data_IF_152993864020
#
_entry.id   IF_152993864020
#
_cell.length_a   1.000
_cell.length_b   1.000
_cell.length_c   1.000
_cell.angle_alpha   90.00
_cell.angle_beta   90.00
_cell.angle_gamma   90.00
#
_symmetry.space_group_name_H-M   'P 1'
#
loop_
_entity.id
_entity.type
_entity.pdbx_description
1 polymer ?
#
# COMPACT_ATOMS: atom_id res chain seq x y z
N UNK A 1 -73.43 48.00 12.82
CA UNK A 1 -72.19 47.85 12.41
C UNK A 1 -71.80 48.11 10.58
N UNK A 2 -70.65 48.41 10.75
CA UNK A 2 -69.85 48.75 9.51
C UNK A 2 -69.80 47.85 8.68
N UNK A 3 -70.33 47.90 7.48
CA UNK A 3 -70.27 46.24 6.54
C UNK A 3 -68.80 45.64 6.67
N UNK A 4 -67.81 46.20 7.10
CA UNK A 4 -66.22 46.12 7.20
C UNK A 4 -66.16 44.86 7.88
N UNK A 5 -66.76 45.00 9.12
CA UNK A 5 -66.61 44.19 10.19
C UNK A 5 -67.27 42.84 9.86
N UNK A 6 -68.37 43.54 9.16
CA UNK A 6 -69.35 41.68 9.16
C UNK A 6 -68.39 41.17 8.19
N UNK A 7 -68.00 41.68 6.86
CA UNK A 7 -66.65 40.78 6.23
C UNK A 7 -65.64 40.28 6.31
N UNK A 8 -64.75 40.77 7.78
CA UNK A 8 -63.74 40.47 8.46
C UNK A 8 -64.42 39.42 9.79
N UNK A 9 -65.56 39.33 10.43
CA UNK A 9 -66.11 38.16 10.24
C UNK A 9 -66.22 36.82 9.48
N UNK A 10 -66.74 37.15 8.54
CA UNK A 10 -67.12 36.34 7.69
C UNK A 10 -65.87 35.70 6.72
N UNK A 11 -64.92 36.13 6.97
CA UNK A 11 -63.44 36.01 6.78
C UNK A 11 -62.74 34.93 7.84
N UNK A 12 -63.18 35.73 8.80
CA UNK A 12 -62.83 34.72 10.01
C UNK A 12 -63.28 33.24 10.24
N UNK A 13 -64.73 33.34 9.86
CA UNK A 13 -65.14 32.24 10.52
C UNK A 13 -65.33 31.16 9.32
N UNK A 14 -65.29 31.52 8.17
CA UNK A 14 -64.41 30.50 6.85
C UNK A 14 -63.18 30.46 6.63
N UNK A 15 -62.66 30.54 7.56
CA UNK A 15 -61.12 30.32 7.58
C UNK A 15 -61.04 29.62 8.83
N UNK A 16 -61.45 29.54 9.88
CA UNK A 16 -61.76 28.41 11.19
C UNK A 16 -62.40 27.26 10.53
N UNK A 17 -63.11 27.54 9.83
CA UNK A 17 -64.14 26.10 9.27
C UNK A 17 -62.88 25.29 8.47
N UNK A 18 -62.37 26.01 7.33
CA UNK A 18 -60.87 25.72 6.72
C UNK A 18 -60.49 24.93 7.62
N UNK A 19 -59.28 25.54 8.39
CA UNK A 19 -58.64 24.87 9.37
C UNK A 19 -59.35 23.86 10.03
N UNK A 20 -60.27 23.83 10.57
CA UNK A 20 -60.94 22.49 11.40
C UNK A 20 -61.03 21.33 10.10
N UNK A 21 -61.76 21.51 9.34
CA UNK A 21 -61.93 20.71 8.11
C UNK A 21 -60.18 20.30 7.71
N UNK A 22 -59.10 20.83 7.57
CA UNK A 22 -58.08 20.43 7.12
C UNK A 22 -57.65 19.55 8.48
N UNK A 23 -57.87 20.01 9.87
CA UNK A 23 -57.14 19.55 10.73
C UNK A 23 -57.59 17.77 11.06
N UNK A 24 -58.81 18.01 10.70
CA UNK A 24 -59.65 16.62 10.55
C UNK A 24 -59.02 15.44 9.45
N UNK A 25 -59.11 16.01 8.09
CA UNK A 25 -58.51 15.17 7.17
C UNK A 25 -56.96 15.07 7.13
N UNK A 26 -56.47 15.52 7.29
CA UNK A 26 -54.59 15.77 7.75
C UNK A 26 -54.48 14.01 8.71
N UNK A 27 -53.41 13.33 7.52
CA UNK A 27 -52.81 12.45 8.23
C UNK A 27 -51.79 13.14 9.14
N UNK A 28 -51.57 13.90 9.57
CA UNK A 28 -50.91 14.44 11.02
C UNK A 28 -51.66 13.89 12.70
N UNK A 29 -50.99 13.21 12.76
CA UNK A 29 -52.08 12.79 13.83
C UNK A 29 -52.86 13.97 15.33
N UNK A 30 -51.33 14.40 15.31
CA UNK A 30 -51.50 15.50 16.71
C UNK A 30 -52.33 16.52 16.19
N UNK A 31 -52.67 16.92 15.26
CA UNK A 31 -53.37 17.88 14.77
C UNK A 31 -54.91 17.48 14.66
N UNK A 32 -55.07 16.20 14.74
CA UNK A 32 -56.81 15.63 15.34
C UNK A 32 -57.03 16.08 16.48
N UNK A 33 -55.98 15.82 17.39
CA UNK A 33 -56.54 15.51 18.61
C UNK A 33 -56.53 17.37 19.16
N UNK A 34 -55.73 18.14 18.45
CA UNK A 34 -55.70 19.41 18.79
C UNK A 34 -56.82 20.63 18.31
N UNK A 35 -57.87 19.74 17.45
CA UNK A 35 -58.61 20.76 16.49
C UNK A 35 -59.85 20.18 17.46
N UNK A 36 -60.22 18.32 17.78
CA UNK A 36 -61.25 17.88 18.47
C UNK A 36 -61.33 18.23 20.30
N UNK A 37 -59.97 18.67 20.88
CA UNK A 37 -60.24 19.53 21.93
C UNK A 37 -60.90 20.64 22.58
N UNK A 38 -61.78 20.30 23.29
CA UNK A 38 -62.95 21.42 23.76
C UNK A 38 -62.31 22.20 24.89
N UNK A 39 -61.11 21.92 25.94
CA UNK A 39 -60.77 22.46 26.39
C UNK A 39 -59.30 23.35 26.29
N UNK A 40 -59.26 23.91 26.88
CA UNK A 40 -58.29 24.94 26.57
C UNK A 40 -57.20 24.36 27.06
N UNK A 41 -57.08 24.06 28.26
CA UNK A 41 -55.64 23.35 28.55
C UNK A 41 -55.20 22.06 27.87
N UNK A 42 -56.12 21.51 27.43
CA UNK A 42 -56.06 20.34 26.77
C UNK A 42 -55.38 20.60 25.35
N UNK A 43 -55.97 21.40 24.65
CA UNK A 43 -55.58 21.81 23.16
C UNK A 43 -54.24 22.75 23.42
N UNK A 44 -53.80 23.55 24.39
CA UNK A 44 -52.38 23.83 24.61
C UNK A 44 -51.43 22.73 24.64
N UNK A 45 -51.72 21.78 25.74
CA UNK A 45 -50.91 20.54 25.70
C UNK A 45 -50.77 19.98 24.26
N UNK A 46 -51.80 19.66 23.64
CA UNK A 46 -51.87 18.68 22.50
C UNK A 46 -50.71 19.65 20.90
N UNK A 47 -50.75 21.33 21.18
CA UNK A 47 -49.97 22.13 20.39
C UNK A 47 -48.47 21.99 21.03
N UNK A 48 -47.99 22.25 22.13
CA UNK A 48 -46.93 21.83 23.03
C UNK A 48 -46.06 20.45 22.93
N UNK A 49 -47.28 19.50 22.45
CA UNK A 49 -46.47 18.14 22.69
C UNK A 49 -46.45 17.76 20.83
N UNK A 50 -47.16 18.97 20.10
CA UNK A 50 -46.68 19.03 18.65
C UNK A 50 -45.56 20.05 18.15
N UNK A 51 -45.69 20.97 18.91
CA UNK A 51 -44.11 21.77 18.76
C UNK A 51 -43.23 20.79 18.87
N UNK A 52 -43.04 20.33 20.31
CA UNK A 52 -41.83 19.82 20.68
C UNK A 52 -41.55 18.29 20.06
N UNK A 53 -42.54 17.91 19.38
CA UNK A 53 -42.11 16.87 18.46
C UNK A 53 -41.55 17.37 16.79
N UNK A 54 -41.97 18.41 16.52
CA UNK A 54 -41.15 18.80 15.53
C UNK A 54 -40.15 19.35 15.69
N UNK A 55 -39.70 19.79 16.75
CA UNK A 55 -37.94 20.54 16.47
C UNK A 55 -37.57 19.55 16.99
N UNK A 56 -38.00 18.31 17.66
CA UNK A 56 -37.31 17.04 18.14
C UNK A 56 -37.04 16.14 16.62
N UNK A 57 -38.08 15.69 15.84
CA UNK A 57 -37.49 15.62 14.43
C UNK A 57 -37.01 16.69 13.67
N UNK A 58 -37.36 17.92 13.46
CA UNK A 58 -36.07 18.38 12.50
C UNK A 58 -34.75 18.68 12.94
N UNK A 59 -34.62 18.37 14.32
CA UNK A 59 -32.89 18.29 14.87
C UNK A 59 -33.02 17.04 14.46
N UNK A 60 -32.96 15.76 14.54
CA UNK A 60 -33.21 14.28 14.04
C UNK A 60 -32.92 14.25 12.67
N UNK A 61 -33.24 15.13 11.26
CA UNK A 61 -33.25 15.08 10.28
C UNK A 61 -31.97 15.89 9.78
N UNK A 62 -31.66 16.89 10.21
CA UNK A 62 -30.11 17.18 10.85
C UNK A 62 -29.26 16.83 11.02
N UNK A 63 -29.09 16.03 11.92
CA UNK A 63 -28.10 14.68 12.57
C UNK A 63 -27.89 13.70 11.50
N UNK A 64 -28.76 13.19 10.76
CA UNK A 64 -29.35 11.99 10.04
C UNK A 64 -28.30 12.67 8.26
N UNK A 65 -29.01 13.87 8.02
CA UNK A 65 -28.39 14.59 7.13
C UNK A 65 -26.66 14.71 7.30
N UNK A 66 -26.40 15.74 8.45
CA UNK A 66 -24.94 15.41 8.70
C UNK A 66 -24.39 14.73 8.37
N UNK A 67 -24.79 13.52 8.96
CA UNK A 67 -23.98 12.30 9.15
C UNK A 67 -24.01 11.57 7.71
N UNK A 68 -25.21 11.80 6.55
CA UNK A 68 -24.94 11.54 5.47
C UNK A 68 -23.52 11.86 4.73
N UNK A 69 -23.61 13.60 4.34
CA UNK A 69 -22.61 13.85 4.19
C UNK A 69 -20.64 14.10 4.41
N UNK A 70 -21.75 13.05 5.87
CA UNK A 70 -19.96 13.35 6.07
C UNK A 70 -18.99 11.94 5.67
N UNK A 71 -20.19 11.22 4.45
CA UNK A 71 -19.36 10.05 4.00
C UNK A 71 -18.71 9.01 4.94
N UNK A 72 -19.29 8.57 6.09
CA UNK A 72 -18.46 7.20 7.21
C UNK A 72 -18.44 6.07 6.57
N UNK A 73 -17.94 5.68 6.40
CA UNK A 73 -17.29 4.37 5.72
C UNK A 73 -16.70 3.17 6.85
N UNK A 74 -17.76 1.97 6.79
CA UNK A 74 -16.84 0.80 7.13
C UNK A 74 -15.75 -0.57 6.82
N UNK A 75 -15.26 -0.97 7.59
CA UNK A 75 -14.11 -1.92 7.25
C UNK A 75 -14.72 -3.10 7.38
N UNK A 76 -14.85 -3.79 6.21
CA UNK A 76 -15.14 -5.43 6.37
C UNK A 76 -13.98 -6.06 6.46
N UNK A 77 -13.63 -6.86 7.20
CA UNK A 77 -12.47 -8.25 7.24
C UNK A 77 -13.64 -9.50 6.98
N UNK A 78 -12.76 -10.34 5.73
CA UNK A 78 -13.50 -11.59 5.32
C UNK A 78 -12.20 -12.66 4.97
N UNK A 79 -12.46 -13.28 5.87
CA UNK A 79 -11.42 -14.83 5.36
C UNK A 79 -11.67 -15.47 4.73
N UNK A 80 -11.11 -15.63 3.45
CA UNK A 80 -11.26 -16.56 2.35
C UNK A 80 -10.36 -17.96 2.29
N UNK A 81 -10.54 -18.41 2.32
CA UNK A 81 -10.11 -19.34 1.88
C UNK A 81 -9.70 -19.94 1.09
N UNK A 82 -9.12 -19.53 0.13
CA UNK A 82 -9.06 -19.57 -1.69
C UNK A 82 -8.21 -21.79 -1.38
N UNK A 83 -8.97 -22.05 -2.20
CA UNK A 83 -8.55 -23.37 -2.86
C UNK A 83 -7.92 -23.12 -3.96
N UNK A 84 -7.44 -22.07 -4.66
CA UNK A 84 -6.80 -21.94 -5.55
C UNK A 84 -6.46 -20.16 -5.69
N UNK A 85 -4.98 -19.98 -5.08
CA UNK A 85 -4.12 -19.18 -5.43
C UNK A 85 -2.77 -18.99 -6.00
N UNK A 86 -2.94 -17.84 -6.87
CA UNK A 86 -1.25 -17.59 -7.26
C UNK A 86 -0.60 -17.81 -6.33
N UNK A 87 0.71 -18.23 -6.75
CA UNK A 87 2.04 -17.93 -6.71
C UNK A 87 2.48 -16.77 -6.31
N UNK A 88 2.72 -15.47 -5.41
CA UNK A 88 3.97 -14.46 -5.57
C UNK A 88 4.81 -14.44 -6.27
N UNK A 89 5.29 -13.20 -6.75
CA UNK A 89 6.55 -13.08 -7.78
C UNK A 89 7.81 -13.01 -5.95
N UNK A 90 8.64 -13.75 -6.35
CA UNK A 90 10.11 -13.77 -5.00
C UNK A 90 11.15 -13.48 -5.84
N UNK A 91 11.82 -11.71 -5.58
CA UNK A 91 12.51 -11.12 -6.01
C UNK A 91 14.05 -11.64 -5.08
N UNK A 92 15.26 -11.70 -5.46
CA UNK A 92 15.96 -11.73 -4.80
C UNK A 92 17.38 -10.69 -4.87
N UNK A 93 18.20 -10.48 -4.43
CA UNK A 93 18.91 -9.42 -4.77
C UNK A 93 20.24 -9.73 -3.62
N UNK A 94 21.59 -10.18 -4.36
CA UNK A 94 22.92 -9.89 -2.98
C UNK A 94 22.72 -8.59 -2.91
N UNK A 95 23.28 -8.70 -1.16
CA UNK A 95 23.30 -7.54 -0.86
C UNK A 95 25.15 -6.63 -1.14
N UNK A 96 25.75 -7.44 -2.11
CA UNK A 96 26.87 -7.15 -2.89
C UNK A 96 26.90 -6.51 -4.44
N UNK A 97 26.51 -5.72 -4.63
CA UNK A 97 26.23 -5.05 -5.99
C UNK A 97 27.54 -5.10 -7.09
N UNK A 98 28.85 -6.01 -6.31
CA UNK A 98 30.23 -5.67 -7.29
C UNK A 98 30.82 -6.87 -6.88
N UNK A 99 31.01 -7.93 -7.61
CA UNK A 99 32.14 -9.43 -7.43
C UNK A 99 33.55 -8.60 -7.28
N UNK A 100 34.16 -8.43 -6.49
CA UNK A 100 35.23 -8.07 -5.85
C UNK A 100 36.38 -8.43 -7.22
N UNK A 101 36.23 -10.24 -7.36
CA UNK A 101 37.09 -10.51 -8.65
C UNK A 101 37.18 -9.70 -10.24
N UNK A 102 36.02 -9.37 -10.27
CA UNK A 102 35.58 -8.34 -11.44
C UNK A 102 35.90 -7.25 -11.15
N UNK A 103 35.98 -6.49 -9.96
CA UNK A 103 36.29 -5.31 -9.90
C UNK A 103 38.00 -4.92 -9.70
N UNK A 104 38.66 -5.77 -9.15
CA UNK A 104 40.38 -6.25 -9.20
C UNK A 104 40.54 -6.24 -10.75
N UNK A 105 39.93 -7.19 -12.07
CA UNK A 105 39.88 -7.08 -13.17
C UNK A 105 40.13 -5.72 -14.04
N UNK A 106 38.84 -4.94 -13.65
CA UNK A 106 38.30 -3.82 -14.27
C UNK A 106 39.54 -2.92 -13.93
N UNK A 107 40.00 -3.08 -12.90
CA UNK A 107 41.00 -1.67 -12.50
C UNK A 107 42.32 -2.15 -13.04
N UNK A 108 42.50 -3.24 -12.87
CA UNK A 108 44.56 -3.74 -13.28
C UNK A 108 44.28 -3.99 -14.91
N UNK A 109 42.93 -3.55 -15.59
CA UNK A 109 43.18 -3.71 -16.54
C UNK A 109 43.12 -1.53 -17.46
N UNK A 110 42.84 -1.21 -16.65
CA UNK A 110 42.72 0.50 -16.54
C UNK A 110 44.14 0.79 -15.50
N UNK A 111 44.52 -0.05 -15.26
CA UNK A 111 45.72 0.15 -14.61
C UNK A 111 47.28 -0.04 -14.90
N UNK A 112 47.77 0.19 -15.84
CA UNK A 112 49.40 -0.12 -15.89
C UNK A 112 50.25 0.57 -15.29
N UNK A 113 49.34 1.90 -14.31
CA UNK A 113 50.39 2.80 -13.89
C UNK A 113 49.68 2.79 -11.92
N UNK A 114 48.80 2.11 -11.71
CA UNK A 114 48.10 2.11 -10.72
C UNK A 114 47.32 1.77 -9.73
N UNK A 115 48.54 0.33 -9.56
CA UNK A 115 48.44 -0.71 -8.41
C UNK A 115 48.19 0.19 -6.71
N UNK A 116 49.22 1.21 -7.52
CA UNK A 116 49.21 2.38 -6.30
C UNK A 116 47.61 3.30 -5.80
N UNK A 117 46.84 3.40 -6.51
CA UNK A 117 45.54 3.78 -7.00
C UNK A 117 44.47 2.65 -6.01
N UNK A 118 44.75 1.37 -6.70
CA UNK A 118 43.49 0.10 -6.10
C UNK A 118 43.90 0.18 -4.81
N UNK A 119 44.46 0.74 -3.89
CA UNK A 119 44.54 0.93 -2.19
C UNK A 119 44.11 2.50 -1.98
N UNK A 120 44.32 3.05 -2.61
CA UNK A 120 44.02 4.73 -2.12
C UNK A 120 42.84 4.81 -2.58
N UNK A 121 42.30 4.22 -3.66
CA UNK A 121 40.77 3.96 -4.11
C UNK A 121 39.82 3.63 -2.63
N UNK A 122 39.95 2.34 -2.44
CA UNK A 122 39.69 1.81 -1.02
C UNK A 122 39.90 3.01 0.15
N UNK A 123 40.46 4.19 0.69
CA UNK A 123 41.08 4.74 1.03
C UNK A 123 40.29 5.99 1.18
N UNK A 124 38.70 5.88 0.84
CA UNK A 124 38.26 7.23 0.81
C UNK A 124 38.57 7.33 2.50
N UNK A 125 38.79 8.56 3.16
CA UNK A 125 39.23 8.82 4.20
C UNK A 125 38.43 9.14 4.79
N UNK A 126 38.19 9.24 6.08
CA UNK A 126 37.11 9.64 7.42
C UNK A 126 37.24 11.45 7.09
N UNK A 127 38.33 11.54 6.91
CA UNK A 127 38.45 13.05 6.42
C UNK A 127 37.77 13.56 5.25
N UNK A 128 38.09 13.48 3.85
CA UNK A 128 37.29 13.04 2.76
C UNK A 128 35.80 13.08 3.20
N UNK A 129 35.12 12.22 4.10
CA UNK A 129 33.88 11.99 3.91
C UNK A 129 33.29 13.13 5.00
N UNK A 130 33.94 13.69 6.03
CA UNK A 130 33.74 15.01 6.76
C UNK A 130 33.66 16.25 5.89
N UNK A 131 34.68 16.54 5.12
CA UNK A 131 34.67 17.66 4.29
C UNK A 131 33.52 17.69 3.06
N UNK A 132 33.22 16.33 2.45
CA UNK A 132 32.19 16.06 1.32
C UNK A 132 30.72 16.37 1.97
N UNK A 133 30.41 15.82 3.61
CA UNK A 133 29.23 16.22 4.31
C UNK A 133 29.11 17.64 4.95
N UNK A 134 29.93 18.25 4.96
CA UNK A 134 29.79 19.88 5.41
C UNK A 134 29.50 20.63 3.92
N UNK A 135 30.76 20.41 2.81
CA UNK A 135 30.35 21.06 1.69
C UNK A 135 28.80 20.95 0.98
N UNK A 136 28.53 20.02 1.17
CA UNK A 136 26.60 19.58 0.28
C UNK A 136 26.01 19.56 2.06
N UNK A 137 25.20 20.23 2.39
CA UNK A 137 24.27 20.23 3.43
C UNK A 137 23.53 19.44 3.18
N UNK A 138 23.62 18.02 3.27
CA UNK A 138 22.93 16.68 3.24
C UNK A 138 22.96 16.34 4.95
N UNK A 139 21.68 15.51 4.59
CA UNK A 139 20.57 15.09 6.10
C UNK A 139 21.57 15.57 7.07
N UNK A 140 20.50 16.38 8.64
CA UNK A 140 21.25 16.30 9.57
C UNK A 140 21.79 14.67 10.12
N UNK A 141 21.43 13.70 9.61
CA UNK A 141 22.02 11.99 10.34
C UNK A 141 21.68 11.66 8.85
N UNK A 142 22.97 11.37 8.52
CA UNK A 142 23.67 9.78 7.77
C UNK A 142 23.93 8.70 8.14
N UNK A 143 23.04 7.60 7.37
CA UNK A 143 23.14 6.29 8.53
C UNK A 143 24.10 6.00 8.08
N UNK A 144 25.01 4.59 8.47
CA UNK A 144 26.40 4.25 8.62
C UNK A 144 25.69 3.29 6.82
N UNK A 145 24.62 3.15 6.86
CA UNK A 145 24.12 1.94 5.96
C UNK A 145 24.03 3.16 4.47
N UNK A 146 23.41 3.80 4.43
CA UNK A 146 23.66 5.04 3.73
C UNK A 146 24.78 5.41 3.10
N UNK A 147 25.93 5.71 4.02
CA UNK A 147 26.93 5.80 3.73
C UNK A 147 27.71 4.58 2.89
N UNK A 148 27.51 3.44 2.88
CA UNK A 148 27.93 2.27 2.32
C UNK A 148 27.39 2.91 1.03
N UNK A 149 26.05 2.91 1.12
CA UNK A 149 25.27 3.25 -0.37
C UNK A 149 25.83 4.09 -1.61
N UNK A 150 26.35 5.18 -0.89
CA UNK A 150 26.85 6.34 -1.72
C UNK A 150 28.19 6.17 -2.10
N UNK A 151 28.72 5.37 -1.40
CA UNK A 151 30.34 4.75 -1.93
C UNK A 151 29.98 3.51 -3.01
N UNK A 152 29.22 3.02 -3.28
CA UNK A 152 29.04 2.02 -4.53
C UNK A 152 28.24 2.95 -5.49
N UNK A 153 26.59 3.37 -4.71
CA UNK A 153 26.55 4.33 -6.15
C UNK A 153 27.16 5.06 -6.96
N UNK A 154 28.09 5.65 -6.55
CA UNK A 154 29.64 6.75 -6.41
C UNK A 154 30.15 6.15 -7.80
N UNK A 155 30.67 4.99 -7.27
CA UNK A 155 31.82 3.91 -7.90
C UNK A 155 31.32 3.40 -9.13
N UNK A 156 29.72 3.03 -9.14
CA UNK A 156 29.01 2.38 -10.10
C UNK A 156 29.02 3.80 -11.55
N UNK A 157 28.67 5.01 -10.74
CA UNK A 157 28.63 6.36 -11.75
C UNK A 157 29.42 7.00 -12.24
N UNK A 158 30.79 6.86 -11.49
CA UNK A 158 31.72 7.37 -12.06
C UNK A 158 32.37 6.60 -12.78
N UNK A 159 32.70 5.68 -13.02
CA UNK A 159 33.34 4.67 -13.56
C UNK A 159 32.60 3.75 -14.83
N UNK A 160 31.05 4.24 -14.49
CA UNK A 160 30.26 3.68 -15.68
C UNK A 160 30.39 2.01 -15.40
N UNK A 161 30.29 1.27 -14.47
CA UNK A 161 30.44 -0.03 -14.29
C UNK A 161 28.94 -0.45 -15.18
N UNK A 162 29.50 -1.66 -15.76
CA UNK A 162 27.97 -2.27 -16.23
C UNK A 162 28.04 -3.38 -15.18
N UNK A 163 26.66 -3.19 -14.30
CA UNK A 163 25.83 -3.87 -13.29
C UNK A 163 25.72 -5.62 -13.75
N UNK A 164 24.83 -5.48 -14.97
CA UNK A 164 25.08 -6.38 -15.72
C UNK A 164 25.91 -7.72 -15.39
N UNK A 165 27.30 -7.42 -15.74
CA UNK A 165 28.54 -8.33 -15.97
C UNK A 165 29.53 -8.35 -14.42
N UNK A 166 28.85 -7.08 -13.85
CA UNK A 166 30.11 -6.85 -12.89
C UNK A 166 29.31 -7.38 -11.66
N UNK A 167 28.12 -7.43 -11.33
CA UNK A 167 27.34 -8.13 -10.52
C UNK A 167 27.25 -9.79 -10.48
N UNK A 168 26.32 -10.76 -9.48
CA UNK A 168 26.69 -12.07 -9.21
C UNK A 168 25.61 -12.26 -9.96
N UNK A 169 26.31 -13.66 -10.78
CA UNK A 169 25.17 -14.29 -11.23
C UNK A 169 24.04 -15.28 -10.65
N UNK A 170 23.41 -15.91 -11.33
CA UNK A 170 22.16 -16.34 -10.81
C UNK A 170 22.85 -18.06 -11.08
N UNK A 171 23.24 -18.00 -12.03
CA UNK A 171 23.89 -19.65 -12.26
C UNK A 171 24.81 -20.10 -11.23
N UNK A 172 25.21 -18.77 -10.52
CA UNK A 172 26.40 -19.05 -9.47
C UNK A 172 26.12 -19.22 -8.21
N UNK A 173 24.70 -17.99 -8.34
CA UNK A 173 24.17 -18.00 -6.43
C UNK A 173 23.07 -19.27 -6.51
N UNK A 174 22.40 -20.08 -7.17
CA UNK A 174 21.40 -20.57 -7.14
C UNK A 174 21.82 -21.97 -6.82
N UNK A 175 22.35 -23.17 -5.42
CA UNK A 175 23.00 -24.11 -5.94
C UNK A 175 21.68 -25.06 -5.57
N UNK A 176 20.83 -24.68 -5.40
CA UNK A 176 19.11 -26.21 -5.58
C UNK A 176 18.02 -25.03 -5.61
N UNK A 177 16.85 -25.35 -6.26
CA UNK A 177 15.75 -24.64 -6.41
C UNK A 177 14.54 -26.18 -6.44
N UNK A 178 13.72 -25.69 -5.73
CA UNK A 178 12.38 -26.18 -5.73
C UNK A 178 10.80 -25.99 -5.44
N UNK A 179 10.18 -25.80 -6.45
CA UNK A 179 9.13 -25.16 -6.41
C UNK A 179 7.75 -26.18 -6.65
N UNK A 180 6.94 -26.60 -5.80
CA UNK A 180 5.69 -27.87 -5.85
C UNK A 180 6.41 -29.05 -6.49
N UNK A 181 7.53 -29.34 -5.28
CA UNK A 181 7.91 -30.56 -5.39
C UNK A 181 8.51 -30.50 -7.08
N UNK A 182 9.04 -29.98 -7.90
CA UNK A 182 9.83 -29.80 -9.44
C UNK A 182 11.00 -29.04 -8.64
N UNK A 183 12.33 -29.73 -9.84
CA UNK A 183 13.35 -28.93 -9.34
C UNK A 183 13.19 -27.34 -10.58
N UNK A 184 13.45 -26.71 -9.44
CA UNK A 184 13.59 -25.34 -10.92
C UNK A 184 14.94 -25.12 -10.99
N UNK A 185 15.29 -24.19 -12.24
CA UNK A 185 16.66 -23.74 -12.59
C UNK A 185 16.67 -22.37 -12.79
N UNK A 186 17.65 -21.82 -13.07
CA UNK A 186 18.33 -20.74 -13.32
C UNK A 186 17.17 -19.85 -14.29
N UNK A 187 17.06 -20.38 -15.22
CA UNK A 187 16.06 -19.89 -16.67
C UNK A 187 14.52 -19.66 -15.63
N UNK A 188 14.34 -20.19 -14.70
CA UNK A 188 12.98 -19.37 -14.18
C UNK A 188 13.01 -18.57 -13.60
N UNK A 189 14.16 -17.59 -13.80
CA UNK A 189 14.26 -16.16 -12.86
C UNK A 189 14.35 -15.22 -13.89
N UNK A 190 13.94 -13.76 -13.56
CA UNK A 190 13.95 -13.14 -14.65
C UNK A 190 14.79 -11.90 -13.78
N UNK A 191 16.09 -11.19 -14.81
CA UNK A 191 17.00 -10.71 -13.59
C UNK A 191 16.81 -9.16 -14.31
N UNK A 192 17.00 -8.48 -13.63
CA UNK A 192 16.66 -7.03 -13.84
C UNK A 192 17.89 -6.32 -12.57
N UNK A 193 18.13 -4.75 -12.63
CA UNK A 193 19.00 -4.12 -12.21
C UNK A 193 18.47 -3.31 -11.67
N UNK A 194 19.19 -3.46 -10.40
CA UNK A 194 19.03 -2.34 -8.71
C UNK A 194 19.69 -1.43 -8.43
N UNK A 195 19.73 -0.16 -8.41
CA UNK A 195 20.54 0.93 -7.94
C UNK A 195 21.20 1.11 -6.88
N UNK A 196 20.42 -0.28 -5.99
CA UNK A 196 21.38 -0.48 -4.44
C UNK A 196 21.91 -1.67 -4.34
N UNK A 197 21.44 -2.55 -5.28
CA UNK A 197 21.72 -3.82 -5.07
C UNK A 197 22.22 -4.41 -6.16
N UNK A 198 22.36 -4.13 -7.53
CA UNK A 198 23.32 -4.77 -8.34
C UNK A 198 22.26 -5.24 -9.10
N UNK A 199 22.98 -6.51 -9.76
CA UNK A 199 21.73 -7.94 -9.98
C UNK A 199 20.38 -8.31 -9.31
N UNK A 200 19.30 -8.39 -9.62
CA UNK A 200 18.14 -8.72 -8.50
C UNK A 200 17.41 -9.86 -9.54
N UNK A 201 16.76 -11.11 -9.16
CA UNK A 201 16.20 -12.01 -9.88
C UNK A 201 14.84 -12.28 -9.38
N UNK A 202 14.24 -12.31 -10.22
CA UNK A 202 13.11 -12.23 -9.94
C UNK A 202 12.46 -13.73 -10.34
N UNK A 203 12.08 -14.79 -9.21
CA UNK A 203 11.50 -15.97 -9.76
C UNK A 203 9.59 -15.77 -9.59
N UNK A 204 9.39 -16.30 -11.07
CA UNK A 204 7.95 -16.31 -11.78
C UNK A 204 7.65 -17.90 -11.59
N UNK A 205 6.71 -18.18 -10.86
CA UNK A 205 5.51 -19.62 -11.19
C UNK A 205 5.95 -19.22 -12.36
N UNK A 206 5.95 -20.77 -13.50
CA UNK A 206 5.42 -20.93 -15.25
C UNK A 206 4.20 -21.04 -15.07
N UNK A 207 3.21 -20.72 -15.53
CA UNK A 207 2.07 -21.43 -15.71
C UNK A 207 0.83 -20.81 -14.64
N UNK A 208 0.05 -20.38 -14.95
CA UNK A 208 -1.48 -20.09 -13.72
C UNK A 208 -1.54 -21.07 -13.37
N UNK A 209 -0.80 -21.81 -12.75
CA UNK A 209 -1.42 -22.89 -11.71
C UNK A 209 -1.81 -22.52 -10.63
N UNK A 210 -2.88 -22.47 -10.34
CA UNK A 210 -3.78 -21.85 -9.31
C UNK A 210 -3.20 -23.28 -8.06
N UNK A 211 -2.99 -22.55 -6.71
CA UNK A 211 -2.00 -23.99 -5.78
C UNK A 211 -3.85 -23.73 -4.89
N UNK A 212 -3.71 -25.23 -4.71
CA UNK A 212 -4.08 -25.89 -3.98
C UNK A 212 -3.57 -26.24 -2.78
N UNK A 213 -2.43 -26.46 -2.38
CA UNK A 213 -1.64 -27.40 -1.80
C UNK A 213 -0.87 -26.02 -0.39
N UNK A 214 -0.76 -26.12 0.81
CA UNK A 214 0.07 -25.05 1.15
C UNK A 214 0.89 -25.79 2.57
N UNK A 215 2.02 -25.54 2.43
CA UNK A 215 3.33 -25.98 3.30
C UNK A 215 4.67 -25.94 2.53
N UNK A 216 5.58 -26.06 3.45
CA UNK A 216 6.86 -26.04 2.94
C UNK A 216 7.59 -26.74 1.67
N UNK A 217 6.81 -28.05 0.96
CA UNK A 217 7.05 -28.20 0.41
C UNK A 217 6.42 -28.48 -0.81
N UNK A 218 4.98 -27.71 -0.96
CA UNK A 218 4.46 -26.64 -1.68
C UNK A 218 5.30 -25.63 -2.29
N UNK A 219 5.43 -24.73 -1.52
CA UNK A 219 6.06 -23.65 -1.34
C UNK A 219 7.76 -23.73 -2.69
N UNK A 220 7.91 -22.51 -2.30
CA UNK A 220 9.36 -22.45 -3.05
C UNK A 220 10.63 -22.46 -1.98
N UNK A 221 11.54 -23.52 -2.53
CA UNK A 221 12.51 -23.56 -1.29
C UNK A 221 14.09 -23.39 -2.31
N UNK A 222 14.59 -22.55 -1.58
CA UNK A 222 15.74 -22.48 -2.71
C UNK A 222 17.32 -22.35 -1.55
N UNK A 223 18.55 -22.73 -2.05
CA UNK A 223 19.99 -23.08 -1.72
C UNK A 223 20.29 -22.13 -2.00
N UNK A 224 21.12 -21.42 -1.41
CA UNK A 224 21.41 -19.84 -2.14
C UNK A 224 23.15 -20.12 -1.85
N UNK A 225 23.88 -19.74 -2.22
CA UNK A 225 25.41 -19.14 -2.64
C UNK A 225 25.37 -18.10 -2.33
N UNK A 226 25.83 -17.20 -1.41
CA UNK A 226 26.23 -15.37 -1.25
C UNK A 226 27.33 -15.18 -1.61
N UNK A 227 28.45 -16.34 -2.14
CA UNK A 227 29.99 -15.67 -2.20
C UNK A 227 30.76 -14.84 -1.14
N UNK A 228 30.75 -14.86 -0.39
CA UNK A 228 31.16 -14.24 0.76
C UNK A 228 32.46 -13.74 0.68
N UNK A 229 33.59 -14.24 -0.57
CA UNK A 229 34.80 -13.98 -0.81
C UNK A 229 35.07 -12.89 -1.79
N UNK A 230 33.44 -12.75 -2.23
CA UNK A 230 33.41 -11.34 -3.61
C UNK A 230 33.18 -10.22 -2.73
N UNK A 231 32.94 -10.13 -1.92
CA UNK A 231 32.20 -9.07 -0.78
C UNK A 231 33.52 -7.77 -0.45
N UNK A 232 33.05 -6.76 -0.89
CA UNK A 232 33.50 -5.52 -1.01
C UNK A 232 33.70 -5.17 0.82
N UNK A 233 34.52 -5.29 1.47
CA UNK A 233 34.18 -4.79 2.66
C UNK A 233 34.38 -3.20 3.26
N UNK A 234 34.70 -2.35 2.12
CA UNK A 234 33.96 -1.02 2.38
C UNK A 234 32.58 -0.57 2.19
N UNK A 235 32.15 -1.06 0.37
CA UNK A 235 30.74 -1.28 -0.32
C UNK A 235 29.62 -2.04 0.21
N UNK A 236 29.59 -3.05 0.67
CA UNK A 236 28.47 -3.89 0.96
C UNK A 236 28.11 -3.53 2.60
N UNK A 237 26.84 -3.78 2.85
CA UNK A 237 26.16 -3.33 4.04
C UNK A 237 26.09 -4.35 4.84
N UNK A 238 26.71 -5.89 4.55
CA UNK A 238 26.75 -6.94 5.09
C UNK A 238 26.46 -8.18 4.18
N UNK A 239 26.63 -9.56 4.52
CA UNK A 239 26.44 -10.51 3.96
C UNK A 239 25.20 -10.96 4.13
N UNK A 240 24.61 -11.54 2.41
CA UNK A 240 23.53 -12.12 2.77
C UNK A 240 22.26 -11.80 1.23
N UNK A 241 21.27 -11.72 1.37
CA UNK A 241 20.34 -11.31 0.52
C UNK A 241 19.04 -10.64 0.50
N UNK A 242 18.86 -9.01 -0.34
CA UNK A 242 17.41 -9.20 0.42
C UNK A 242 16.33 -9.74 -0.87
N UNK A 243 15.84 -9.95 0.22
CA UNK A 243 14.45 -10.82 -0.46
C UNK A 243 13.00 -9.95 -0.25
N UNK A 244 11.92 -9.77 -1.49
CA UNK A 244 11.04 -9.47 -1.05
C UNK A 244 9.98 -10.49 -1.91
N UNK A 245 8.63 -10.44 -1.23
CA UNK A 245 7.56 -11.39 -2.16
C UNK A 245 6.50 -10.15 -2.29
N UNK A 246 6.22 -10.05 -3.61
CA UNK A 246 5.39 -9.09 -4.02
C UNK A 246 4.26 -9.65 -5.62
N UNK A 247 3.22 -9.30 -5.76
CA UNK A 247 2.25 -9.54 -6.94
C UNK A 247 3.03 -9.55 -7.82
N UNK A 248 2.83 -10.38 -8.83
CA UNK A 248 3.61 -10.84 -10.30
C UNK A 248 3.78 -9.64 -11.39
N UNK A 249 2.28 -8.93 -10.94
CA UNK A 249 2.04 -7.83 -11.88
C UNK A 249 2.69 -6.61 -11.08
N UNK A 250 3.35 -6.22 -10.15
CA UNK A 250 4.15 -5.04 -9.81
C UNK A 250 5.88 -5.23 -9.57
N UNK A 251 6.20 -4.51 -10.07
CA UNK A 251 7.88 -3.88 -10.21
C UNK A 251 8.24 -3.85 -8.64
N UNK A 252 8.94 -5.01 -8.17
CA UNK A 252 9.80 -5.20 -6.72
C UNK A 252 10.27 -3.43 -6.27
N UNK A 253 10.38 -3.73 -4.63
CA UNK A 253 11.41 -2.19 -4.36
C UNK A 253 11.48 -3.02 -3.19
N UNK A 254 13.05 -3.82 -3.30
CA UNK A 254 13.48 -4.58 -2.38
C UNK A 254 14.30 -3.86 -1.51
N UNK A 255 14.52 -2.78 -1.45
CA UNK A 255 14.86 -1.63 -0.61
C UNK A 255 13.96 -1.51 0.81
N UNK A 256 12.51 -1.22 -0.10
CA UNK A 256 11.75 -0.64 1.21
C UNK A 256 10.83 -1.72 1.47
N UNK A 257 10.63 -3.01 1.02
CA UNK A 257 9.69 -3.72 1.20
C UNK A 257 10.22 -5.02 1.19
N UNK A 258 11.60 -4.94 0.47
CA UNK A 258 12.46 -6.24 1.29
C UNK A 258 12.91 -6.71 2.73
N UNK A 259 12.68 -7.90 2.72
CA UNK A 259 13.26 -8.47 4.42
C UNK A 259 15.00 -9.33 4.36
N UNK A 260 15.81 -8.93 5.26
CA UNK A 260 17.00 -9.52 4.71
C UNK A 260 17.51 -10.92 5.39
N UNK A 261 18.03 -12.09 4.64
CA UNK A 261 18.03 -13.53 5.14
C UNK A 261 20.42 -13.60 4.94
N UNK A 262 20.19 -13.63 6.36
CA UNK A 262 21.80 -14.13 6.69
C UNK A 262 22.03 -15.35 6.01
N UNK A 263 23.36 -15.55 5.41
CA UNK A 263 24.07 -16.83 5.48
C UNK A 263 24.13 -17.66 6.73
N UNK A 264 24.40 -18.70 6.14
CA UNK A 264 24.80 -19.88 7.38
C UNK A 264 23.29 -20.49 8.26
N UNK A 265 21.92 -19.80 8.32
CA UNK A 265 20.57 -20.32 8.66
C UNK A 265 19.46 -20.57 7.43
N UNK A 266 18.55 -21.20 7.80
CA UNK A 266 17.80 -21.58 7.34
C UNK A 266 16.47 -21.19 7.68
N UNK A 267 15.78 -19.87 6.56
CA UNK A 267 14.87 -19.12 6.77
C UNK A 267 13.88 -19.47 6.20
N UNK A 268 12.47 -20.33 7.25
CA UNK A 268 10.90 -19.90 6.69
C UNK A 268 10.12 -18.86 6.57
N UNK A 269 9.92 -18.70 6.06
CA UNK A 269 8.73 -17.44 5.63
C UNK A 269 7.39 -17.65 5.35
N UNK A 270 6.34 -17.89 6.61
CA UNK A 270 5.19 -17.78 5.96
C UNK A 270 3.76 -16.37 5.55
N UNK A 271 3.78 -16.67 4.50
CA UNK A 271 2.99 -15.74 3.60
C UNK A 271 1.33 -15.87 4.02
N UNK A 272 0.71 -14.88 3.90
CA UNK A 272 -0.61 -14.07 3.80
C UNK A 272 -1.20 -13.60 2.53
N UNK A 273 -1.75 -13.78 1.75
CA UNK A 273 -2.09 -13.09 0.83
C UNK A 273 -3.00 -12.16 1.42
N UNK A 274 -3.44 -10.67 1.03
CA UNK A 274 -4.39 -9.61 1.87
C UNK A 274 -4.59 -9.09 0.43
N UNK A 275 -6.23 -8.76 0.16
CA UNK A 275 -7.07 -8.16 -0.83
C UNK A 275 -7.62 -6.74 -0.22
N UNK A 276 -7.07 -5.87 -0.58
CA UNK A 276 -7.42 -4.85 0.13
C UNK A 276 -8.12 -3.45 -0.94
N UNK A 277 -9.65 -3.79 -0.92
CA UNK A 277 -10.28 -2.69 -1.92
C UNK A 277 -10.88 -1.38 -1.44
N UNK A 278 -10.87 -0.81 -1.73
CA UNK A 278 -11.23 0.91 -0.76
C UNK A 278 -12.72 1.59 -2.11
N UNK A 279 -13.09 2.11 -0.98
CA UNK A 279 -14.44 2.95 -1.92
C UNK A 279 -13.91 4.22 -2.68
N UNK A 280 -14.94 4.54 -4.07
CA UNK A 280 -14.43 5.20 -4.66
C UNK A 280 -14.96 6.83 -4.03
N UNK A 281 -14.21 8.51 -4.30
CA UNK A 281 -14.70 9.27 -4.28
C UNK A 281 -16.15 9.30 -4.51
N UNK A 282 -16.85 10.14 -3.01
CA UNK A 282 -17.12 10.85 -2.22
C UNK A 282 -16.84 10.46 -0.67
N UNK A 283 -16.40 8.78 -0.91
CA UNK A 283 -16.12 8.65 1.03
C UNK A 283 -14.60 9.22 1.00
N UNK A 284 -14.03 7.90 2.07
CA UNK A 284 -12.08 8.00 1.80
C UNK A 284 -11.54 8.47 1.19
N UNK A 285 -11.59 8.05 -0.30
CA UNK A 285 -11.51 7.82 -1.26
C UNK A 285 -10.07 8.76 -1.88
N UNK A 286 -9.21 8.72 -1.18
CA UNK A 286 -7.93 9.16 -1.96
C UNK A 286 -8.13 8.79 -3.05
N UNK A 287 -7.27 10.13 -4.50
CA UNK A 287 -7.99 9.72 -5.75
C UNK A 287 -6.98 8.36 -6.29
N UNK A 288 -7.33 6.99 -5.66
CA UNK A 288 -6.49 5.75 -5.87
C UNK A 288 -6.82 5.30 -7.59
N UNK A 289 -6.02 6.01 -8.50
CA UNK A 289 -5.73 5.43 -9.74
C UNK A 289 -6.59 4.68 -10.41
N UNK A 290 -8.22 4.52 -10.42
CA UNK A 290 -9.22 4.16 -11.17
C UNK A 290 -9.47 5.05 -12.53
N UNK A 291 -8.52 5.83 -12.76
CA UNK A 291 -8.61 6.68 -13.79
C UNK A 291 -8.02 5.85 -15.14
N UNK A 292 -8.57 4.72 -14.99
CA UNK A 292 -8.58 4.13 -16.37
C UNK A 292 -10.19 4.03 -16.44
N UNK A 293 -9.95 4.90 -18.28
CA UNK A 293 -11.23 5.42 -19.05
C UNK A 293 -11.75 3.69 -19.22
N UNK A 294 -11.48 2.64 -19.19
CA UNK A 294 -11.78 1.26 -19.35
C UNK A 294 -12.01 0.22 -18.56
N UNK A 295 -12.48 0.72 -17.42
CA UNK A 295 -12.21 -0.44 -16.08
C UNK A 295 -14.00 -0.21 -16.09
N UNK A 296 -14.48 -1.70 -16.79
CA UNK A 296 -15.86 -1.94 -16.63
C UNK A 296 -16.56 -1.62 -15.43
N UNK A 297 -17.87 -1.69 -15.18
CA UNK A 297 -18.57 -1.70 -13.60
C UNK A 297 -18.23 -2.43 -12.70
N UNK A 298 -18.55 -3.68 -14.08
CA UNK A 298 -17.88 -5.14 -13.27
C UNK A 298 -16.82 -5.87 -12.91
N UNK A 299 -16.06 -5.13 -14.17
CA UNK A 299 -14.45 -5.81 -14.04
C UNK A 299 -13.62 -5.76 -12.38
N UNK A 300 -12.71 -6.85 -12.97
CA UNK A 300 -12.23 -6.98 -11.80
C UNK A 300 -11.23 -5.53 -10.82
N UNK A 301 -12.54 -5.53 -9.87
CA UNK A 301 -11.35 -4.49 -9.29
C UNK A 301 -10.06 -4.20 -9.08
N UNK A 302 -8.93 -3.60 -9.71
CA UNK A 302 -7.53 -3.13 -9.56
C UNK A 302 -7.02 -3.48 -8.65
N UNK A 303 -6.95 -5.48 -8.29
CA UNK A 303 -6.82 -5.84 -7.08
C UNK A 303 -5.81 -5.82 -6.68
N UNK A 304 -4.84 -5.01 -6.04
CA UNK A 304 -4.21 -4.53 -5.14
C UNK A 304 -3.71 -5.93 -3.98
N UNK A 305 -3.54 -6.74 -4.72
CA UNK A 305 -2.97 -8.41 -3.66
C UNK A 305 -1.94 -7.38 -2.75
N UNK A 306 -1.72 -7.76 -1.16
CA UNK A 306 -0.69 -7.28 -0.54
C UNK A 306 -0.11 -8.49 0.15
N UNK A 307 1.12 -8.99 -0.15
CA UNK A 307 1.51 -9.95 0.50
C UNK A 307 2.06 -9.81 1.89
N UNK A 308 1.49 -10.54 2.88
CA UNK A 308 2.36 -10.34 4.24
C UNK A 308 3.21 -11.32 4.98
N UNK A 309 4.07 -11.05 5.33
CA UNK A 309 5.05 -11.93 5.94
C UNK A 309 4.62 -12.20 7.38
N UNK A 310 4.40 -14.01 7.76
CA UNK A 310 4.12 -14.01 9.19
C UNK A 310 5.72 -14.14 9.86
#
# INVERSE_FOLDING_TARGET
MPQSYISELLVSSKRKRILDDFAETTSAHGCILASKSQNAFMRILWITAILSAWIICTYQIWISIDKYYQYQTVVSIQIRHMTNSIFPAVTICNLNPIRASWLKTFFSQTSNNETEKSDNFHKFTEQQWKNYEEQHRLAEHITPEMRIIHKHLRLIFEKNINLSVAGHDINHMLIDCTYQSTKCTAKNFTRWEHGIYGNCYTFQATGQQYQGFVGPLYGLSLTLYVADKEYLVRHSQGSGFKVEVHPAEYIPFPEDKGFTISPGVMTSVGIKQIRVSRMPLPYDGTDCGDLGNNVEPDGPWVNASLYHKR
#
